data_IF_724222014503
#
_entry.id   IF_724222014503
#
_cell.length_a   1.000
_cell.length_b   1.000
_cell.length_c   1.000
_cell.angle_alpha   90.00
_cell.angle_beta   90.00
_cell.angle_gamma   90.00
#
_symmetry.space_group_name_H-M   'P 1'
#
loop_
_entity.id
_entity.type
_entity.pdbx_description
1 polymer ?
#
# COMPACT_ATOMS: atom_id res chain seq x y z
N UNK A 1 -8.70 -17.48 -8.70
CA UNK A 1 -8.55 -15.76 -9.04
C UNK A 1 -7.97 -14.64 -8.59
N UNK A 2 -7.77 -13.61 -8.73
CA UNK A 2 -7.68 -12.59 -7.84
C UNK A 2 -7.78 -11.01 -8.24
N UNK A 3 -8.52 -10.15 -8.04
CA UNK A 3 -8.41 -9.20 -8.24
C UNK A 3 -7.80 -8.12 -8.49
N UNK A 4 -7.36 -7.39 -9.46
CA UNK A 4 -6.32 -6.39 -9.66
C UNK A 4 -6.87 -5.09 -10.37
N UNK A 5 -5.97 -4.04 -10.13
CA UNK A 5 -5.95 -3.03 -10.93
C UNK A 5 -5.65 -2.70 -12.60
N UNK A 6 -6.25 -2.23 -13.60
CA UNK A 6 -5.90 -2.97 -14.93
C UNK A 6 -4.77 -2.05 -15.35
N UNK A 7 -4.40 -1.30 -14.34
CA UNK A 7 -3.09 -0.27 -14.82
C UNK A 7 -1.71 -0.53 -13.67
N UNK A 8 -2.19 -1.86 -13.07
CA UNK A 8 -0.54 -2.06 -11.98
C UNK A 8 0.14 -2.17 -12.60
N UNK A 9 1.29 -1.73 -12.60
CA UNK A 9 2.69 -1.85 -13.24
C UNK A 9 3.81 -2.00 -12.27
N UNK A 10 4.81 -2.56 -12.22
CA UNK A 10 6.07 -2.23 -11.56
C UNK A 10 7.02 -0.86 -11.66
N UNK A 11 6.65 -0.25 -12.78
CA UNK A 11 7.03 1.14 -13.10
C UNK A 11 5.87 1.99 -13.75
N UNK A 12 5.32 2.44 -13.18
CA UNK A 12 3.87 3.68 -13.76
C UNK A 12 4.68 4.41 -14.86
N UNK A 13 3.98 4.61 -15.51
CA UNK A 13 4.18 5.41 -16.99
C UNK A 13 3.69 7.09 -16.00
N UNK A 14 4.31 8.01 -16.49
CA UNK A 14 3.78 9.64 -16.19
C UNK A 14 2.11 9.56 -16.34
N UNK A 15 0.87 8.80 -17.53
CA UNK A 15 0.20 8.84 -17.25
C UNK A 15 -0.77 7.96 -16.33
N UNK A 16 -0.10 6.97 -15.57
CA UNK A 16 -0.71 6.08 -14.85
C UNK A 16 -0.81 6.48 -13.64
N UNK A 17 0.55 7.49 -12.84
CA UNK A 17 0.88 8.54 -11.77
C UNK A 17 -0.42 9.49 -12.21
N UNK A 18 -0.65 9.92 -13.04
CA UNK A 18 -1.84 11.20 -12.93
C UNK A 18 -2.93 10.40 -12.87
N UNK A 19 -3.13 9.33 -13.25
CA UNK A 19 -5.03 8.79 -13.02
C UNK A 19 -4.71 8.08 -11.93
N UNK A 20 -4.07 7.94 -11.06
CA UNK A 20 -3.62 7.48 -9.82
C UNK A 20 -3.84 8.70 -8.74
N UNK A 21 -2.71 9.90 -9.59
CA UNK A 21 -3.08 10.63 -8.25
C UNK A 21 -4.81 11.18 -8.44
N UNK A 22 -5.31 11.62 -9.76
CA UNK A 22 -6.79 11.78 -10.10
C UNK A 22 -7.31 10.95 -9.16
N UNK A 23 -7.48 9.88 -8.93
CA UNK A 23 -8.38 9.26 -8.31
C UNK A 23 -7.99 9.02 -6.49
N UNK A 24 -7.51 9.45 -6.37
CA UNK A 24 -6.92 9.47 -4.89
C UNK A 24 -7.94 11.43 -5.00
N UNK A 25 -7.99 12.15 -5.54
CA UNK A 25 -8.25 13.43 -5.25
C UNK A 25 -9.39 13.34 -5.45
N UNK A 26 -10.22 12.76 -6.74
CA UNK A 26 -11.67 12.21 -6.57
C UNK A 26 -12.32 10.91 -5.89
N UNK A 27 -11.69 10.89 -4.86
CA UNK A 27 -12.44 9.83 -3.83
C UNK A 27 -11.53 10.07 -2.51
N UNK A 28 -11.74 11.48 -2.21
CA UNK A 28 -11.34 11.92 -0.79
C UNK A 28 -11.70 11.15 0.47
N UNK A 29 -11.58 10.92 1.96
CA UNK A 29 -11.93 10.49 2.96
C UNK A 29 -13.09 10.50 3.27
N UNK A 30 -13.90 11.94 2.48
CA UNK A 30 -15.15 12.00 2.98
C UNK A 30 -16.38 11.23 2.42
N UNK A 31 -15.63 11.00 1.42
CA UNK A 31 -16.57 9.41 0.39
C UNK A 31 -16.36 8.42 1.10
N UNK A 32 -15.77 8.20 2.37
CA UNK A 32 -16.25 6.77 3.41
C UNK A 32 -16.19 6.78 4.62
N UNK A 33 -16.64 5.83 4.93
CA UNK A 33 -17.20 5.68 6.60
C UNK A 33 -16.44 5.65 7.43
N UNK A 34 -15.20 5.32 6.88
CA UNK A 34 -13.70 5.93 7.97
C UNK A 34 -12.73 6.14 7.63
N UNK A 35 -12.14 6.92 8.22
CA UNK A 35 -10.68 7.43 7.41
C UNK A 35 -9.65 6.03 7.29
N UNK A 36 -9.74 4.68 7.76
CA UNK A 36 -9.15 3.48 7.72
C UNK A 36 -9.53 2.95 6.48
N UNK A 37 -11.32 3.14 5.86
CA UNK A 37 -11.75 2.85 4.78
C UNK A 37 -11.12 3.34 3.80
N UNK A 38 -10.56 4.83 3.68
CA UNK A 38 -9.99 5.39 2.72
C UNK A 38 -8.54 5.22 2.49
N UNK A 39 -7.68 5.04 3.82
CA UNK A 39 -6.74 4.31 4.03
C UNK A 39 -6.63 3.39 2.98
N UNK A 40 -7.35 2.25 3.70
CA UNK A 40 -7.30 0.85 2.57
C UNK A 40 -7.46 1.31 0.80
N UNK A 41 -8.30 2.07 0.39
CA UNK A 41 -8.84 2.30 -0.57
C UNK A 41 -7.35 2.72 -1.44
N UNK A 42 -6.54 3.85 -1.24
CA UNK A 42 -5.19 4.09 -1.77
C UNK A 42 -4.64 3.27 -1.44
N UNK A 43 -4.37 1.91 -0.91
CA UNK A 43 -3.53 1.13 -0.79
C UNK A 43 -4.02 -0.23 -1.78
N UNK A 44 -4.90 0.24 -2.66
CA UNK A 44 -5.95 -1.35 -3.55
C UNK A 44 -4.37 -1.61 -4.78
N UNK A 45 -3.17 -0.67 -4.84
CA UNK A 45 -2.92 -1.17 -6.04
C UNK A 45 -1.59 -2.32 -5.63
N UNK A 46 -1.69 -3.50 -5.87
CA UNK A 46 -0.76 -4.50 -5.08
C UNK A 46 1.00 -4.12 -5.37
N UNK A 47 1.53 -3.79 -6.36
CA UNK A 47 2.99 -3.04 -6.25
C UNK A 47 3.56 -2.60 -5.22
N UNK A 48 2.43 -1.12 -4.90
CA UNK A 48 2.45 -0.41 -3.64
C UNK A 48 2.45 -1.39 -2.13
N UNK A 49 1.37 -1.90 -2.26
CA UNK A 49 1.56 -2.60 -1.25
C UNK A 49 3.08 -3.81 -1.06
N UNK A 50 3.11 -4.30 -1.92
CA UNK A 50 4.52 -5.05 -1.77
C UNK A 50 5.85 -4.43 -1.26
N UNK A 51 5.87 -3.01 -1.90
CA UNK A 51 6.84 -2.39 -1.54
C UNK A 51 6.43 -1.80 -0.03
N UNK A 52 5.52 -1.53 0.84
CA UNK A 52 5.45 -1.21 1.64
C UNK A 52 4.96 -2.48 2.59
N UNK A 53 5.01 -3.52 2.53
CA UNK A 53 4.85 -4.87 3.00
C UNK A 53 6.99 -4.81 2.99
N UNK A 54 7.17 -5.01 2.27
CA UNK A 54 8.97 -5.07 2.72
C UNK A 54 9.22 -4.16 3.13
N UNK A 55 9.14 -2.89 3.09
CA UNK A 55 9.60 -1.72 3.78
C UNK A 55 9.19 -2.15 5.47
N UNK A 56 7.84 -2.52 5.59
CA UNK A 56 7.72 -2.88 7.03
C UNK A 56 8.43 -4.09 7.74
N UNK A 57 8.72 -5.17 6.41
CA UNK A 57 9.70 -6.59 7.45
C UNK A 57 11.15 -5.67 7.68
N UNK A 58 11.45 -5.58 6.20
CA UNK A 58 12.88 -4.76 6.83
C UNK A 58 13.29 -3.52 7.81
N UNK A 59 12.47 -2.80 8.18
CA UNK A 59 11.97 -1.95 9.05
C UNK A 59 11.82 -3.00 10.17
N UNK A 60 11.14 -3.55 10.61
CA UNK A 60 10.92 -4.33 11.92
C UNK A 60 12.28 -5.41 11.99
N UNK A 61 13.30 -5.55 11.38
CA UNK A 61 14.36 -6.15 11.20
C UNK A 61 14.99 -5.19 11.95
N UNK A 62 15.41 -3.90 11.47
CA UNK A 62 16.42 -2.92 12.20
C UNK A 62 15.94 -2.75 13.67
N UNK A 63 14.69 -2.59 13.54
CA UNK A 63 14.07 -2.84 14.83
C UNK A 63 14.00 -3.02 16.10
N UNK A 64 14.37 -4.91 15.91
CA UNK A 64 14.72 -5.90 16.55
C UNK A 64 16.33 -5.81 16.91
N UNK A 65 17.16 -5.30 15.31
CA UNK A 65 18.67 -4.69 15.85
C UNK A 65 19.17 -3.99 17.16
N UNK A 66 17.73 -2.91 17.29
CA UNK A 66 18.10 -2.08 18.28
C UNK A 66 18.43 -2.65 20.08
N UNK A 67 17.66 -3.67 19.83
CA UNK A 67 17.50 -4.06 21.23
C UNK A 67 18.71 -5.48 21.22
N UNK A 68 18.81 -5.97 20.48
CA UNK A 68 20.25 -6.45 20.05
C UNK A 68 21.47 -6.15 21.03
N UNK A 69 21.78 -5.47 19.95
CA UNK A 69 22.70 -4.34 19.92
C UNK A 69 23.74 -3.54 20.94
N UNK A 70 22.12 -2.66 21.30
CA UNK A 70 21.87 -1.92 22.86
C UNK A 70 23.20 -0.87 22.63
N UNK A 71 23.87 -0.52 21.81
CA UNK A 71 25.07 0.25 21.68
C UNK A 71 24.39 1.88 20.74
N UNK A 72 25.67 2.45 20.75
CA UNK A 72 25.25 4.16 19.68
C UNK A 72 25.00 2.98 18.30
N UNK A 73 25.23 2.28 17.98
CA UNK A 73 24.72 1.72 16.45
C UNK A 73 23.32 1.84 16.90
N UNK A 74 22.62 1.54 17.64
CA UNK A 74 21.38 1.63 18.09
C UNK A 74 20.80 2.59 17.05
N UNK A 75 21.34 3.88 17.52
CA UNK A 75 20.73 5.07 17.30
C UNK A 75 20.44 5.20 15.27
N UNK A 76 21.40 4.48 14.86
CA UNK A 76 21.68 3.84 13.11
C UNK A 76 20.66 3.24 12.75
N UNK A 77 20.39 2.10 13.62
CA UNK A 77 19.55 0.86 13.66
C UNK A 77 18.13 1.55 13.57
N UNK A 78 17.36 2.57 14.62
CA UNK A 78 16.88 3.35 14.57
C UNK A 78 15.95 4.32 13.42
N UNK A 79 17.20 4.71 13.06
CA UNK A 79 16.88 5.81 11.97
C UNK A 79 16.78 4.89 10.91
N UNK A 80 17.23 3.83 10.40
CA UNK A 80 16.84 2.78 9.18
C UNK A 80 15.63 2.32 9.36
N UNK A 81 15.34 1.68 10.87
CA UNK A 81 14.18 1.15 11.33
C UNK A 81 12.92 2.03 10.45
N UNK A 82 12.64 2.83 10.87
CA UNK A 82 11.69 4.20 10.35
C UNK A 82 12.04 4.46 8.97
N UNK A 83 13.04 4.69 8.26
CA UNK A 83 13.23 4.69 6.95
C UNK A 83 12.71 3.88 6.53
N UNK A 84 12.83 2.58 6.84
CA UNK A 84 11.77 1.25 5.98
C UNK A 84 10.81 0.97 6.08
N UNK A 85 10.45 1.29 7.60
CA UNK A 85 9.08 1.44 8.02
C UNK A 85 8.12 1.94 7.50
N UNK A 86 8.63 3.78 7.63
CA UNK A 86 7.60 4.71 6.60
C UNK A 86 8.15 5.12 5.30
N UNK A 87 9.63 5.41 5.34
CA UNK A 87 9.88 6.13 4.02
C UNK A 87 9.62 5.55 3.35
N UNK A 88 9.55 4.01 3.02
CA UNK A 88 9.36 3.27 1.52
C UNK A 88 8.23 3.41 1.25
N UNK A 89 7.03 3.25 2.41
CA UNK A 89 5.77 3.79 1.78
C UNK A 89 5.77 5.01 1.27
N UNK A 90 5.99 6.00 1.98
CA UNK A 90 6.05 7.85 1.27
C UNK A 90 6.72 7.85 0.16
N UNK A 91 8.27 7.07 -0.19
CA UNK A 91 8.30 6.90 -1.68
C UNK A 91 7.16 5.86 -2.48
N UNK A 92 6.82 5.19 -2.29
CA UNK A 92 6.17 4.45 -3.20
C UNK A 92 4.99 5.31 -3.51
N UNK A 93 4.11 6.24 -2.45
CA UNK A 93 3.21 6.95 -3.35
C UNK A 93 4.07 8.11 -4.40
N UNK A 94 5.10 8.79 -3.63
CA UNK A 94 5.95 9.30 -4.38
C UNK A 94 5.87 8.53 -6.06
N UNK A 95 6.16 7.83 -6.04
CA UNK A 95 6.70 7.22 -7.63
C UNK A 95 4.86 6.58 -8.03
N UNK A 96 4.20 6.48 -7.46
CA UNK A 96 3.20 5.82 -8.23
C UNK A 96 1.55 6.85 -8.27
N UNK A 97 1.74 7.82 -6.97
CA UNK A 97 0.22 8.83 -7.01
C UNK A 97 0.81 10.03 -6.99
N UNK A 98 2.07 10.26 -7.40
CA UNK A 98 2.38 11.63 -7.26
C UNK A 98 2.35 12.48 -5.77
N UNK A 99 2.52 11.31 -4.69
CA UNK A 99 2.13 11.92 -3.35
C UNK A 99 1.03 12.56 -2.77
N UNK A 100 -0.04 12.46 -3.94
CA UNK A 100 -1.75 12.64 -3.19
C UNK A 100 -1.79 12.22 -2.48
N UNK A 101 -1.79 10.72 -2.15
CA UNK A 101 -2.08 9.59 -1.01
C UNK A 101 -1.48 10.07 0.13
N UNK A 102 -2.27 11.18 1.08
CA UNK A 102 -1.26 11.61 2.07
C UNK A 102 -1.88 11.55 3.39
N UNK A 103 -1.75 10.46 4.34
CA UNK A 103 -2.07 10.51 5.57
C UNK A 103 -2.40 11.50 6.97
N UNK A 104 -3.30 11.83 7.06
CA UNK A 104 -3.19 13.07 8.11
C UNK A 104 -2.29 12.63 9.73
N UNK A 105 -1.63 13.03 9.93
CA UNK A 105 -0.69 13.00 11.41
C UNK A 105 -1.49 12.16 12.38
N UNK A 106 -2.93 13.25 12.58
CA UNK A 106 -4.01 12.71 14.27
C UNK A 106 -4.10 11.18 13.68
N UNK A 107 -4.26 10.40 11.68
CA UNK A 107 -4.68 9.37 12.17
C UNK A 107 -3.90 8.15 12.14
N UNK A 108 -2.54 8.74 12.39
CA UNK A 108 -1.63 7.86 12.80
C UNK A 108 -1.26 6.55 13.11
N UNK A 109 -2.06 6.49 14.50
CA UNK A 109 -2.04 4.90 15.14
C UNK A 109 -3.31 4.15 14.38
N UNK A 110 -4.24 4.77 13.91
CA UNK A 110 -5.58 3.82 13.41
C UNK A 110 -4.89 3.36 11.60
N UNK A 111 -4.25 3.96 10.90
CA UNK A 111 -3.63 3.74 9.64
C UNK A 111 -2.37 2.57 9.95
N UNK A 112 -1.90 3.15 10.99
CA UNK A 112 -0.71 2.06 11.44
C UNK A 112 -1.16 0.30 11.55
N UNK A 113 -2.34 0.43 12.66
CA UNK A 113 -2.77 -0.76 12.41
C UNK A 113 -3.54 -1.21 11.09
N UNK A 114 -3.91 -0.90 10.19
CA UNK A 114 -4.63 -0.68 8.65
C UNK A 114 -3.08 -1.34 8.03
N UNK A 115 -2.22 -0.76 7.95
CA UNK A 115 -1.13 -0.84 6.96
C UNK A 115 -0.80 -2.41 7.51
N UNK A 116 -0.76 -2.48 8.85
CA UNK A 116 -0.20 -3.57 9.11
C UNK A 116 -0.98 -4.99 9.04
N UNK A 117 -2.35 -4.54 8.84
CA UNK A 117 -3.40 -5.60 8.77
C UNK A 117 -3.03 -6.21 6.88
N UNK A 118 -3.09 -5.06 6.24
CA UNK A 118 -2.81 -5.27 4.62
C UNK A 118 -1.87 -5.31 3.88
N UNK A 119 -0.68 -5.21 4.47
CA UNK A 119 0.79 -5.89 4.34
C UNK A 119 0.60 -7.08 5.09
N UNK A 120 0.66 -8.10 6.01
CA UNK A 120 0.16 -8.97 6.51
C UNK A 120 -0.69 -10.14 5.70
N UNK A 121 -1.66 -9.54 5.06
CA UNK A 121 -3.15 -10.15 4.25
C UNK A 121 -2.30 -9.77 2.70
N UNK A 122 -1.34 -9.52 2.32
CA UNK A 122 -0.56 -9.28 1.27
C UNK A 122 0.47 -10.58 0.94
N UNK A 123 1.05 -10.47 2.40
CA UNK A 123 1.98 -11.73 2.44
C UNK A 123 1.51 -13.42 2.23
N UNK A 124 0.39 -13.13 3.19
CA UNK A 124 -0.15 -14.39 3.79
C UNK A 124 -1.45 -14.50 2.35
N UNK A 125 -1.56 -13.93 1.32
CA UNK A 125 -2.34 -14.24 0.23
C UNK A 125 -3.93 -13.97 0.36
N UNK A 126 -4.53 -13.26 1.36
CA UNK A 126 -5.80 -13.27 2.25
C UNK A 126 -6.08 -11.91 1.39
N UNK A 127 -5.46 -10.70 1.05
CA UNK A 127 -5.71 -9.69 0.49
C UNK A 127 -7.07 -9.47 -0.26
N UNK A 128 -6.96 -10.67 -1.27
CA UNK A 128 -8.24 -10.34 -2.61
C UNK A 128 -9.23 -10.79 -1.69
N UNK A 129 -9.11 -11.60 -0.60
CA UNK A 129 -10.89 -11.59 0.65
C UNK A 129 -11.39 -10.55 1.00
N UNK A 130 -10.29 -9.83 1.27
CA UNK A 130 -10.31 -8.63 2.00
C UNK A 130 -10.98 -7.45 1.09
N UNK A 131 -10.19 -7.59 -0.01
CA UNK A 131 -10.41 -6.07 -1.25
C UNK A 131 -11.90 -6.77 -1.80
N UNK A 132 -11.97 -8.05 -1.64
CA UNK A 132 -14.15 -8.70 -2.08
C UNK A 132 -14.45 -7.99 -1.03
N UNK A 133 -14.47 -7.81 0.49
CA UNK A 133 -15.02 -7.38 1.29
C UNK A 133 -15.76 -5.84 1.37
N UNK A 134 -14.23 -5.34 1.18
CA UNK A 134 -14.33 -4.03 1.14
C UNK A 134 -14.84 -3.71 -0.23
N UNK A 135 -14.66 -3.85 -0.97
CA UNK A 135 -15.92 -3.68 -2.64
C UNK A 135 -17.52 -3.93 -2.51
N UNK A 136 -18.04 -5.19 -1.53
CA UNK A 136 -19.08 -5.47 -1.43
C UNK A 136 -20.10 -3.70 -0.38
N UNK A 137 -18.94 -3.15 0.12
CA UNK A 137 -19.19 -2.02 1.03
C UNK A 137 -19.10 -0.87 0.42
N UNK A 138 -18.25 -0.58 -0.85
CA UNK A 138 -17.80 0.53 -1.74
C UNK A 138 -17.70 0.09 -3.49
N UNK A 139 -18.63 -0.27 -3.76
CA UNK A 139 -19.03 -1.18 -5.02
C UNK A 139 -18.38 0.06 -6.34
N UNK A 140 -18.26 1.48 -6.23
CA UNK A 140 -17.54 2.18 -7.43
C UNK A 140 -15.93 1.65 -7.26
N UNK A 141 -15.63 1.40 -6.28
CA UNK A 141 -14.37 0.50 -6.13
C UNK A 141 -13.93 -0.05 -7.44
N UNK A 142 -14.91 -1.13 -8.42
CA UNK A 142 -14.50 -1.68 -9.56
C UNK A 142 -14.03 -0.74 -10.61
N UNK A 143 -15.05 -0.16 -10.87
CA UNK A 143 -14.74 1.06 -11.90
C UNK A 143 -13.69 2.30 -11.50
N UNK A 144 -13.57 2.89 -10.21
CA UNK A 144 -12.25 3.56 -9.65
C UNK A 144 -11.11 2.93 -10.39
N UNK A 145 -10.63 1.74 -10.23
CA UNK A 145 -9.65 0.74 -10.45
C UNK A 145 -9.76 0.37 -11.68
N UNK A 146 -10.88 0.63 -12.44
CA UNK A 146 -10.71 -0.70 -13.43
C UNK A 146 -10.50 -2.17 -13.08
N UNK A 147 -11.13 -2.73 -12.05
CA UNK A 147 -10.81 -3.83 -11.92
C UNK A 147 -11.10 -5.09 -12.51
N UNK A 148 -9.93 -5.96 -12.64
CA UNK A 148 -10.17 -7.42 -13.08
C UNK A 148 -9.69 -8.50 -12.76
N UNK A 149 -10.19 -9.24 -13.05
CA UNK A 149 -9.98 -10.78 -12.44
C UNK A 149 -8.59 -11.40 -13.32
N UNK A 150 -7.93 -12.09 -12.67
CA UNK A 150 -7.02 -12.38 -13.12
C UNK A 150 -6.34 -14.30 -12.62
N UNK A 151 -5.49 -14.86 -13.01
CA UNK A 151 -5.38 -16.50 -12.39
C UNK A 151 -4.31 -15.89 -11.64
N UNK A 152 -3.93 -16.26 -10.45
CA UNK A 152 -2.60 -16.05 -9.68
C UNK A 152 -1.49 -16.24 -10.16
N UNK A 153 -1.32 -17.51 -10.63
CA UNK A 153 -0.56 -17.78 -11.70
C UNK A 153 -0.05 -16.84 -12.81
N UNK A 154 -0.35 -16.10 -13.14
CA UNK A 154 -0.35 -14.74 -14.17
C UNK A 154 0.08 -13.61 -13.58
N UNK A 155 0.00 -13.54 -12.05
CA UNK A 155 0.31 -11.79 -11.28
C UNK A 155 1.45 -11.31 -11.41
N UNK A 156 2.70 -12.19 -11.56
CA UNK A 156 4.21 -11.59 -12.36
C UNK A 156 4.17 -10.93 -13.44
N UNK A 157 3.91 -12.07 -14.76
CA UNK A 157 3.54 -11.62 -16.24
C UNK A 157 2.45 -10.50 -16.38
N UNK A 158 1.28 -10.05 -15.27
CA UNK A 158 0.66 -9.48 -15.21
C UNK A 158 1.46 -7.92 -15.40
N UNK A 159 1.84 -7.20 -13.89
CA UNK A 159 2.54 -6.55 -13.43
C UNK A 159 3.87 -6.01 -15.25
N UNK A 160 4.38 -6.93 -15.44
CA UNK A 160 5.71 -6.53 -16.05
C UNK A 160 5.48 -6.44 -18.11
N UNK A 161 3.87 -6.68 -17.90
CA UNK A 161 3.19 -6.27 -19.83
C UNK A 161 2.62 -5.41 -19.52
N UNK A 162 1.73 -4.97 -18.87
CA UNK A 162 1.38 -3.54 -18.65
C UNK A 162 2.18 -3.02 -17.75
#
# INVERSE_FOLDING_TARGET
>A
MILIPKNSRFFPTDEQRQQSAARVLDYPPEKFESYNDWFFYIHIDPVQRMIHAFGMYVGLFFFVMIFIEWSYLSIFYYLLGVFFFYGLGVISHLIYDLGKAKSAPRYFLSTLVVVIQFNLATTFGYYDKRLRKFIKKYPFVIEAYELQEIKRSHFFKFLSKN
#
